data_IF_329864159090
#
_entry.id   IF_329864159090
#
_cell.length_a   1.000
_cell.length_b   1.000
_cell.length_c   1.000
_cell.angle_alpha   90.00
_cell.angle_beta   90.00
_cell.angle_gamma   90.00
#
_symmetry.space_group_name_H-M   'P 1'
#
loop_
_entity.id
_entity.type
_entity.pdbx_description
1 polymer ?
#
# COMPACT_ATOMS: atom_id res chain seq x y z
N UNK A 1 -5.11 -2.46 -7.24
CA UNK A 1 -5.56 -3.64 -6.14
C UNK A 1 -4.06 -3.73 -5.47
N UNK A 2 -3.94 -3.50 -3.67
CA UNK A 2 -3.38 -3.42 -2.88
C UNK A 2 -2.82 -4.29 -2.27
N UNK A 3 -2.02 -5.60 -2.31
CA UNK A 3 -1.58 -6.59 -1.57
C UNK A 3 -1.64 -6.79 -0.33
N UNK A 4 -1.55 -7.78 0.19
CA UNK A 4 -1.13 -8.36 1.43
C UNK A 4 0.57 -8.68 1.55
N UNK A 5 0.97 -8.61 2.70
CA UNK A 5 2.47 -9.21 3.17
C UNK A 5 2.32 -10.72 2.38
N UNK A 6 1.09 -11.76 2.25
CA UNK A 6 1.54 -12.92 2.46
C UNK A 6 1.19 -13.00 0.70
N UNK A 7 0.02 -12.30 0.13
CA UNK A 7 0.34 -12.22 -1.36
C UNK A 7 1.23 -12.06 -2.20
N UNK A 8 1.90 -10.65 -1.63
CA UNK A 8 3.47 -10.52 -1.92
C UNK A 8 4.06 -11.84 -2.13
N UNK A 9 4.43 -12.44 -1.09
CA UNK A 9 5.34 -13.61 -0.54
C UNK A 9 4.43 -14.65 -1.87
N UNK A 10 3.21 -14.98 -2.04
CA UNK A 10 2.97 -16.06 -3.39
C UNK A 10 3.30 -15.82 -4.38
N UNK A 11 3.31 -14.15 -4.78
CA UNK A 11 3.92 -13.79 -6.13
C UNK A 11 5.54 -13.97 -6.43
N UNK A 12 6.28 -13.42 -5.25
CA UNK A 12 7.98 -14.56 -5.03
C UNK A 12 7.42 -15.51 -5.34
N UNK A 13 7.21 -16.23 -4.86
CA UNK A 13 6.76 -17.75 -5.18
C UNK A 13 6.53 -18.42 -6.71
N UNK A 14 5.76 -17.29 -7.35
CA UNK A 14 5.09 -17.87 -8.72
C UNK A 14 5.34 -16.85 -9.81
N UNK A 15 5.89 -15.95 -9.60
CA UNK A 15 6.65 -14.85 -10.26
C UNK A 15 5.74 -14.46 -11.45
N UNK A 16 4.57 -14.35 -11.33
CA UNK A 16 3.19 -14.00 -12.17
C UNK A 16 2.98 -12.55 -12.19
N UNK A 17 2.86 -11.94 -11.09
CA UNK A 17 2.34 -11.11 -10.19
C UNK A 17 3.33 -10.07 -10.06
N UNK A 18 4.56 -10.42 -9.88
CA UNK A 18 5.88 -9.75 -9.49
C UNK A 18 6.13 -8.49 -10.34
N UNK A 19 6.26 -7.28 -9.68
CA UNK A 19 6.67 -5.66 -10.40
C UNK A 19 5.45 -5.70 -11.69
N UNK A 20 4.26 -5.53 -11.19
CA UNK A 20 3.53 -5.15 -12.00
C UNK A 20 3.59 -3.74 -11.85
N UNK A 21 3.99 -2.74 -11.22
CA UNK A 21 3.87 -1.27 -10.34
C UNK A 21 4.80 -0.58 -11.48
N UNK A 22 4.94 0.37 -12.41
CA UNK A 22 6.19 1.07 -12.88
C UNK A 22 6.07 2.78 -12.50
N UNK A 23 6.66 3.67 -13.18
CA UNK A 23 6.39 4.72 -12.95
C UNK A 23 5.34 5.32 -13.50
N UNK A 24 4.99 5.04 -14.46
CA UNK A 24 3.95 5.40 -15.22
C UNK A 24 1.92 5.16 -14.67
N UNK A 25 2.08 4.29 -13.72
CA UNK A 25 1.17 3.95 -12.72
C UNK A 25 0.82 5.09 -11.56
N UNK A 26 0.01 4.99 -11.82
CA UNK A 26 -1.07 6.61 -10.73
C UNK A 26 -0.33 5.83 -9.40
N UNK A 27 -0.75 4.22 -8.81
CA UNK A 27 -0.37 3.54 -7.63
C UNK A 27 0.99 3.05 -7.80
N UNK A 28 1.84 3.66 -8.11
CA UNK A 28 3.46 3.58 -8.11
C UNK A 28 4.32 4.32 -6.99
N UNK A 29 4.66 2.91 -6.36
CA UNK A 29 4.86 3.51 -4.85
C UNK A 29 3.67 3.56 -3.92
N UNK A 30 2.80 2.71 -4.22
CA UNK A 30 1.37 3.15 -2.97
C UNK A 30 1.39 1.91 -2.89
N UNK A 31 1.79 1.51 -1.36
CA UNK A 31 1.73 0.52 -0.44
C UNK A 31 0.54 0.87 0.64
N UNK A 32 0.23 -0.84 0.89
CA UNK A 32 -0.63 -0.92 1.54
C UNK A 32 -0.07 -1.05 3.19
N UNK A 33 -0.72 -0.32 4.19
CA UNK A 33 0.02 -0.14 5.98
C UNK A 33 -0.97 -1.00 6.38
N UNK A 34 -2.34 -1.45 6.26
CA UNK A 34 -3.30 -1.81 6.78
C UNK A 34 -4.36 -1.94 6.62
N UNK A 35 -5.66 -2.25 7.29
CA UNK A 35 -7.03 -2.21 6.88
C UNK A 35 -7.83 -0.85 7.95
N UNK A 36 -8.67 -0.06 7.65
CA UNK A 36 -9.22 0.48 8.22
C UNK A 36 -11.00 0.61 7.51
N UNK A 37 -11.38 1.76 8.64
CA UNK A 37 -12.95 2.17 7.75
C UNK A 37 -12.50 3.61 6.88
N UNK A 38 -13.30 3.71 5.86
CA UNK A 38 -13.53 4.45 4.87
C UNK A 38 -14.64 5.02 4.45
N UNK A 39 -14.73 6.30 4.29
CA UNK A 39 -15.79 6.93 3.47
C UNK A 39 -16.29 6.58 2.62
N UNK A 40 -17.16 5.82 1.83
CA UNK A 40 -17.23 5.90 0.67
C UNK A 40 -18.57 6.96 0.14
N UNK A 41 -19.10 7.52 0.85
CA UNK A 41 -20.45 8.53 0.59
C UNK A 41 -20.38 8.87 -1.26
N UNK A 42 -19.10 9.17 -1.19
CA UNK A 42 -18.47 10.11 -2.35
C UNK A 42 -18.91 9.15 -3.51
N UNK A 43 -18.54 7.46 -3.51
CA UNK A 43 -18.79 6.80 -4.64
C UNK A 43 -20.59 6.38 -4.65
N UNK A 44 -21.17 6.43 -3.75
CA UNK A 44 -22.96 6.13 -3.85
C UNK A 44 -23.12 7.04 -4.75
N UNK A 45 -23.44 6.71 -5.99
CA UNK A 45 -24.67 7.76 -6.98
C UNK A 45 -26.39 7.74 -6.82
N UNK A 46 -26.72 8.54 -6.17
CA UNK A 46 -28.17 8.14 -6.10
C UNK A 46 -28.43 8.79 -7.25
N UNK A 47 -29.17 8.30 -8.02
CA UNK A 47 -30.36 8.68 -9.22
C UNK A 47 -31.08 10.17 -9.06
N UNK A 48 -30.93 11.48 -9.58
CA UNK A 48 -31.81 11.89 -10.19
C UNK A 48 -33.25 11.60 -10.28
N UNK A 49 -34.31 12.04 -9.55
CA UNK A 49 -35.63 11.94 -10.02
C UNK A 49 -35.67 12.79 -11.28
N UNK A 50 -36.49 12.04 -12.35
CA UNK A 50 -36.69 12.99 -13.06
C UNK A 50 -38.02 13.79 -13.56
N UNK A 51 -39.28 13.07 -12.34
CA UNK A 51 -40.33 13.58 -12.19
C UNK A 51 -40.81 14.45 -10.79
N UNK A 52 -41.69 15.35 -9.99
CA UNK A 52 -41.36 15.62 -8.60
C UNK A 52 -43.10 15.13 -8.77
N UNK A 53 -42.17 13.57 -8.03
CA UNK A 53 -43.12 13.17 -7.01
C UNK A 53 -43.88 13.38 -6.15
N UNK A 54 -44.69 13.25 -5.43
CA UNK A 54 -44.85 13.88 -3.67
C UNK A 54 -43.37 13.14 -2.91
N UNK A 55 -43.51 14.19 -1.56
CA UNK A 55 -42.63 13.30 -0.97
C UNK A 55 -43.09 12.14 -0.17
N UNK A 56 -42.50 10.97 -0.53
CA UNK A 56 -42.69 9.82 0.00
C UNK A 56 -41.58 9.51 0.77
N UNK A 57 -41.79 8.34 1.80
CA UNK A 57 -41.00 8.06 2.87
C UNK A 57 -39.93 7.26 2.08
N UNK A 58 -40.43 6.58 1.14
CA UNK A 58 -39.40 5.96 0.12
C UNK A 58 -38.14 6.71 -0.34
N UNK A 59 -38.73 8.19 -0.56
CA UNK A 59 -37.70 8.54 -1.35
C UNK A 59 -36.83 9.40 -0.80
N UNK A 60 -37.15 9.35 0.59
CA UNK A 60 -35.61 9.70 1.58
C UNK A 60 -35.06 8.66 1.52
N UNK A 61 -35.16 7.49 1.90
CA UNK A 61 -34.47 6.13 1.84
C UNK A 61 -33.33 6.00 1.61
N UNK A 62 -33.23 6.26 0.32
CA UNK A 62 -31.83 6.05 -0.67
C UNK A 62 -30.83 7.30 0.34
N UNK A 63 -31.30 8.25 0.46
CA UNK A 63 -30.52 9.21 1.15
C UNK A 63 -29.99 8.95 2.69
N UNK A 64 -31.03 8.40 3.49
CA UNK A 64 -30.95 7.96 4.45
C UNK A 64 -29.48 6.62 4.36
N UNK A 65 -29.76 5.82 3.54
CA UNK A 65 -28.76 4.33 3.43
C UNK A 65 -27.49 4.79 2.90
N UNK A 66 -27.35 5.95 2.28
CA UNK A 66 -26.14 6.97 1.60
C UNK A 66 -25.13 7.32 3.12
N UNK A 67 -26.17 7.82 4.25
CA UNK A 67 -25.61 8.43 5.21
C UNK A 67 -25.29 7.08 6.04
N UNK A 68 -25.95 6.30 6.26
CA UNK A 68 -26.28 5.42 7.62
C UNK A 68 -24.83 4.49 7.11
N UNK A 69 -24.74 3.75 5.34
CA UNK A 69 -23.96 2.95 5.31
C UNK A 69 -22.51 3.41 4.67
N UNK A 70 -22.49 4.89 4.82
CA UNK A 70 -21.18 5.81 4.41
C UNK A 70 -19.90 5.49 4.98
N UNK A 71 -19.40 4.73 5.95
CA UNK A 71 -18.53 4.00 6.45
C UNK A 71 -18.67 2.60 5.96
N UNK A 72 -17.41 2.16 5.12
CA UNK A 72 -17.43 0.91 4.84
C UNK A 72 -15.92 -0.01 5.53
N UNK A 73 -15.96 -0.72 6.47
CA UNK A 73 -15.01 -1.41 7.31
C UNK A 73 -13.87 -2.23 6.21
N UNK A 74 -13.10 -2.89 7.07
CA UNK A 74 -11.75 -3.66 5.78
C UNK A 74 -11.05 -3.25 4.76
N UNK A 75 -11.49 -1.64 4.36
CA UNK A 75 -10.77 -0.81 3.65
C UNK A 75 -8.89 -0.38 3.66
N UNK A 76 -8.63 -0.68 2.53
CA UNK A 76 -7.20 -0.76 2.75
C UNK A 76 -6.40 0.39 2.78
N UNK A 77 -5.61 0.67 3.32
CA UNK A 77 -5.13 2.28 4.09
C UNK A 77 -3.71 1.87 3.72
N UNK A 78 -3.49 3.11 2.66
CA UNK A 78 -2.34 3.02 2.01
C UNK A 78 -1.90 4.03 2.20
N UNK A 79 0.13 4.53 1.80
CA UNK A 79 0.77 5.27 1.95
C UNK A 79 1.65 5.58 0.51
N UNK A 80 1.30 6.71 0.26
CA UNK A 80 2.04 7.00 -1.09
C UNK A 80 3.33 7.45 -1.38
N UNK A 81 4.60 6.43 -1.26
CA UNK A 81 5.56 7.02 -1.00
C UNK A 81 6.44 7.51 -2.25
N UNK A 82 5.64 8.03 -3.60
CA UNK A 82 6.31 8.68 -4.25
C UNK A 82 6.45 10.23 -4.21
N UNK A 83 5.00 10.38 -3.37
CA UNK A 83 4.64 12.02 -3.11
C UNK A 83 5.17 12.54 -1.82
N UNK A 84 5.52 11.25 -0.76
CA UNK A 84 6.15 11.59 0.71
C UNK A 84 7.96 11.79 0.53
N UNK A 85 7.98 13.00 0.89
CA UNK A 85 10.11 13.16 1.24
C UNK A 85 10.42 12.16 2.16
N UNK A 86 9.74 12.17 3.20
CA UNK A 86 10.53 11.47 4.25
C UNK A 86 8.57 10.94 5.30
N UNK A 87 8.99 9.82 5.74
CA UNK A 87 7.96 9.06 6.43
C UNK A 87 8.55 8.17 7.84
N UNK A 88 7.82 8.68 9.15
CA UNK A 88 8.39 8.21 9.98
C UNK A 88 7.82 7.08 10.54
N UNK A 89 7.90 6.30 11.27
CA UNK A 89 7.26 5.30 12.00
C UNK A 89 7.37 5.48 13.45
N UNK A 90 6.38 5.47 14.14
CA UNK A 90 6.81 6.05 15.37
C UNK A 90 6.15 4.61 16.41
N UNK A 91 6.21 4.09 17.37
CA UNK A 91 5.74 3.09 17.98
C UNK A 91 6.66 2.57 18.98
N UNK A 92 6.18 1.44 19.65
CA UNK A 92 7.06 0.65 19.98
C UNK A 92 7.99 -0.67 18.89
N UNK A 93 9.26 -0.83 19.10
CA UNK A 93 10.22 -1.76 18.35
C UNK A 93 9.70 -2.44 17.59
N UNK A 94 9.05 -3.74 18.08
CA UNK A 94 8.25 -4.62 17.46
C UNK A 94 7.68 -4.12 16.26
N UNK A 95 6.66 -3.18 16.75
CA UNK A 95 5.40 -2.67 15.21
C UNK A 95 5.99 -1.69 14.50
N UNK A 96 7.04 -0.82 14.88
CA UNK A 96 7.99 -0.30 13.66
C UNK A 96 8.30 -1.03 12.78
N UNK A 97 9.47 -1.80 13.37
CA UNK A 97 10.11 -3.13 12.70
C UNK A 97 9.29 -3.70 11.50
N UNK A 98 7.99 -4.53 12.04
CA UNK A 98 7.21 -4.88 11.15
C UNK A 98 6.57 -4.04 10.32
N UNK A 99 6.00 -2.91 10.31
CA UNK A 99 5.60 -2.00 9.60
C UNK A 99 7.09 -1.89 8.51
N UNK A 100 7.81 -1.54 9.04
CA UNK A 100 9.15 -1.43 7.82
C UNK A 100 9.59 -2.59 6.91
N UNK A 101 9.01 -3.70 7.67
CA UNK A 101 9.40 -4.73 6.56
C UNK A 101 8.47 -5.73 6.22
N UNK A 102 6.90 -4.92 6.30
CA UNK A 102 5.89 -4.68 5.37
C UNK A 102 6.06 -4.00 4.46
N UNK A 103 6.45 -2.84 4.57
CA UNK A 103 6.38 -2.04 3.42
C UNK A 103 7.66 -2.36 2.48
N UNK A 104 8.71 -2.92 2.82
CA UNK A 104 9.95 -3.21 2.19
C UNK A 104 9.44 -4.49 1.12
N UNK A 105 8.64 -5.21 1.84
CA UNK A 105 8.24 -6.34 1.05
C UNK A 105 7.76 -6.41 -0.03
N UNK A 106 6.36 -5.31 0.56
CA UNK A 106 5.24 -4.90 -0.87
C UNK A 106 5.95 -4.08 -1.98
N UNK A 107 7.02 -2.97 -1.80
CA UNK A 107 7.89 -1.99 -2.72
C UNK A 107 8.31 -3.05 -3.30
N UNK A 108 9.18 -4.47 -2.55
CA UNK A 108 9.95 -5.38 -3.89
C UNK A 108 9.08 -6.25 -4.61
N UNK A 109 8.25 -6.34 -3.90
CA UNK A 109 6.91 -7.62 -4.73
C UNK A 109 6.10 -6.46 -5.97
N UNK A 110 6.03 -5.38 -5.57
CA UNK A 110 5.05 -4.81 -6.87
C UNK A 110 6.16 -3.83 -7.68
N UNK A 111 6.88 -3.34 -7.40
CA UNK A 111 7.84 -2.20 -7.85
C UNK A 111 8.82 -2.90 -8.74
N UNK A 112 9.37 -2.94 -9.73
CA UNK A 112 10.89 -3.23 -10.33
C UNK A 112 12.17 -3.05 -9.93
N UNK A 113 13.27 -3.64 -9.59
CA UNK A 113 14.34 -3.08 -8.77
C UNK A 113 15.04 -1.91 -10.14
N UNK A 114 14.55 -2.22 -11.25
CA UNK A 114 15.32 -1.27 -12.38
C UNK A 114 14.53 0.14 -12.02
N UNK A 115 13.44 0.23 -11.58
CA UNK A 115 12.64 1.87 -11.34
C UNK A 115 13.23 2.24 -9.65
N UNK A 116 12.87 1.14 -8.59
CA UNK A 116 13.38 1.07 -6.97
C UNK A 116 14.42 0.98 -6.83
N UNK A 117 15.34 1.37 -6.52
CA UNK A 117 16.34 0.96 -4.97
C UNK A 117 16.13 1.38 -3.57
N UNK A 118 16.23 0.16 -2.69
CA UNK A 118 16.34 0.26 -2.02
C UNK A 118 18.00 0.56 -1.11
N UNK A 119 17.92 1.16 -0.32
CA UNK A 119 19.32 1.68 0.42
C UNK A 119 18.55 1.13 2.28
N UNK A 120 19.70 0.44 2.54
CA UNK A 120 19.75 0.53 4.06
C UNK A 120 20.59 0.87 4.87
N UNK A 121 20.64 1.67 6.08
CA UNK A 121 21.09 2.53 6.37
C UNK A 121 20.72 1.99 8.17
N UNK A 122 21.59 1.15 9.02
CA UNK A 122 21.23 0.72 10.18
C UNK A 122 22.81 0.47 11.04
N UNK A 123 22.66 0.83 12.30
CA UNK A 123 23.53 0.23 13.40
C UNK A 123 23.79 -0.79 13.38
N UNK A 124 25.39 -1.38 13.57
CA UNK A 124 26.09 -2.10 12.98
C UNK A 124 25.42 -3.92 13.73
N UNK A 125 25.09 -3.11 14.92
CA UNK A 125 24.48 -4.36 15.97
C UNK A 125 23.53 -5.04 15.81
N UNK A 126 22.47 -4.30 14.39
CA UNK A 126 21.29 -4.57 13.65
C UNK A 126 21.31 -5.16 12.38
N UNK A 127 22.78 -5.61 12.03
CA UNK A 127 22.90 -6.56 10.57
C UNK A 127 22.09 -7.58 10.59
N UNK A 128 22.03 -8.39 11.76
CA UNK A 128 21.67 -9.92 11.38
C UNK A 128 20.00 -9.41 11.11
N UNK A 129 19.21 -8.29 11.74
CA UNK A 129 18.14 -8.16 11.87
C UNK A 129 17.62 -7.87 10.24
N UNK A 130 18.45 -7.39 9.12
CA UNK A 130 18.54 -6.54 7.96
C UNK A 130 19.15 -7.43 6.95
N UNK A 131 20.27 -8.15 7.13
CA UNK A 131 21.07 -9.06 6.28
C UNK A 131 20.24 -9.78 5.35
N UNK A 132 19.46 -10.01 5.54
CA UNK A 132 17.56 -10.98 4.68
C UNK A 132 17.96 -9.94 3.22
N UNK A 133 17.74 -8.88 3.36
CA UNK A 133 17.28 -8.28 2.91
C UNK A 133 18.67 -7.91 1.24
N UNK A 134 19.22 -8.19 1.93
CA UNK A 134 20.54 -8.09 1.12
C UNK A 134 20.55 -8.66 -0.58
N UNK A 135 19.88 -9.92 -0.29
CA UNK A 135 19.35 -10.78 -1.77
C UNK A 135 18.27 -10.41 -2.42
N UNK A 136 17.80 -9.26 -2.25
CA UNK A 136 16.70 -8.27 -3.30
C UNK A 136 17.64 -7.81 -4.18
N UNK A 137 17.35 -7.80 -5.44
CA UNK A 137 17.73 -7.10 -6.57
C UNK A 137 18.05 -5.33 -6.76
N UNK A 138 16.60 -4.76 -5.38
CA UNK A 138 16.62 -3.88 -5.59
C UNK A 138 17.88 -2.76 -4.40
N UNK A 139 18.60 -4.16 -4.02
CA UNK A 139 19.45 -3.40 -2.87
C UNK A 139 21.14 -3.29 -3.99
N UNK A 140 21.05 -3.74 -5.06
CA UNK A 140 22.15 -3.77 -5.43
C UNK A 140 22.39 -2.88 -6.84
N UNK A 141 23.51 -2.20 -7.47
CA UNK A 141 24.11 -1.38 -8.53
C UNK A 141 23.34 -1.82 -9.39
N UNK A 142 23.77 -1.54 -10.83
CA UNK A 142 23.72 -1.93 -12.11
C UNK A 142 24.73 -2.74 -11.63
N UNK A 143 24.91 -3.73 -12.11
CA UNK A 143 25.74 -4.89 -12.53
C UNK A 143 26.02 -5.85 -11.16
N UNK A 144 25.10 -4.97 -10.47
CA UNK A 144 25.76 -6.16 -8.97
C UNK A 144 27.14 -5.92 -8.32
N UNK A 145 27.98 -4.44 -8.40
CA UNK A 145 29.10 -4.37 -7.66
C UNK A 145 29.17 -3.74 -6.65
N UNK A 146 28.06 -2.73 -6.48
CA UNK A 146 27.45 -2.36 -5.18
C UNK A 146 26.32 -2.48 -4.35
N UNK A 147 26.21 -2.67 -3.32
CA UNK A 147 25.18 -3.31 -2.51
C UNK A 147 25.00 -2.11 -1.21
N UNK A 148 23.77 -1.49 -1.31
CA UNK A 148 23.29 -0.13 -0.61
C UNK A 148 22.85 -0.74 0.81
N UNK A 149 23.46 -1.24 1.24
CA UNK A 149 23.48 -1.60 2.86
C UNK A 149 24.64 -1.43 3.47
N UNK A 150 24.59 -0.64 4.47
CA UNK A 150 25.44 0.02 5.56
C UNK A 150 25.04 -0.11 7.30
#
# INVERSE_FOLDING_TARGET
>A
MYPDTKQCLQYSVQAKELWTRNREHEDFLTERIGLGAGDISNYIEIPKERFEVVEDELNQKPYQLKKEEAMLPGIPKTIDLSKEGIVGIVGNKEVTLNIARILITQIAANNCYTDVRLAFVYDENKTDEWKCYGMLPHVWSAGYRVRYMA
#
